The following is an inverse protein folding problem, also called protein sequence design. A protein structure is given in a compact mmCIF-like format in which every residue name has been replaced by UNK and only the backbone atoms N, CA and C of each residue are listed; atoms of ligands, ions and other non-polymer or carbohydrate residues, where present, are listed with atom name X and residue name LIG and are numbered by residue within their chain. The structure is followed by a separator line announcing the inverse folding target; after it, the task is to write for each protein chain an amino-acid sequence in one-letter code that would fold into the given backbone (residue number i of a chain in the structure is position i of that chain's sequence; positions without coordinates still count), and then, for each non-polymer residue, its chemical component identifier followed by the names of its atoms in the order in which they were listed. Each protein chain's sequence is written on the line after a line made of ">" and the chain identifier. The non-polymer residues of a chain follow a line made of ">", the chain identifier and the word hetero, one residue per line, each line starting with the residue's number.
data_IF_354470935267
#
_entry.id   IF_354470935267
#
_cell.length_a   1.000
_cell.length_b   1.000
_cell.length_c   1.000
_cell.angle_alpha   90.00
_cell.angle_beta   90.00
_cell.angle_gamma   90.00
#
_symmetry.space_group_name_H-M   'P 1'
#
loop_
_entity.id
_entity.type
_entity.pdbx_description
1 polymer ?
#
# COMPACT_ATOMS: atom_id res chain seq x y z
N UNK A 1 4.39 9.47 17.40
CA UNK A 1 4.78 9.16 16.38
C UNK A 1 4.39 10.00 15.18
N UNK A 2 4.78 10.94 14.55
CA UNK A 2 4.35 12.16 13.79
C UNK A 2 4.47 10.95 12.19
N UNK A 3 3.37 11.65 11.41
CA UNK A 3 3.36 10.63 9.83
C UNK A 3 4.56 11.00 9.15
N UNK A 4 5.02 10.12 8.77
CA UNK A 4 6.82 10.15 8.58
C UNK A 4 8.01 10.85 9.52
N UNK A 5 7.81 10.12 10.73
CA UNK A 5 9.01 10.77 11.70
C UNK A 5 10.17 9.29 11.59
N UNK A 6 11.24 9.63 10.69
CA UNK A 6 12.14 8.45 10.32
C UNK A 6 12.09 7.93 8.88
N UNK A 7 11.21 8.88 8.20
CA UNK A 7 11.13 8.27 6.92
C UNK A 7 11.81 9.54 5.70
N UNK A 8 12.66 10.70 6.43
CA UNK A 8 13.29 11.22 5.58
C UNK A 8 14.11 11.39 4.83
N UNK A 9 14.76 9.92 4.68
CA UNK A 9 15.98 9.31 3.71
C UNK A 9 15.34 8.55 3.08
N UNK A 10 14.32 7.98 3.00
CA UNK A 10 13.86 6.45 2.74
C UNK A 10 13.54 6.34 1.01
N UNK A 11 14.64 6.61 0.39
CA UNK A 11 14.38 6.27 -1.23
C UNK A 11 13.72 5.47 -1.48
N UNK A 12 12.46 5.10 -2.34
CA UNK A 12 11.58 3.80 -2.72
C UNK A 12 12.45 2.71 -3.40
N UNK A 13 12.52 1.80 -2.84
CA UNK A 13 13.97 0.91 -3.45
C UNK A 13 13.03 -0.79 -3.71
N UNK A 14 13.40 -1.43 -4.51
CA UNK A 14 13.09 -3.08 -4.39
C UNK A 14 14.05 -3.74 -5.36
N UNK A 15 14.00 -4.59 -4.26
CA UNK A 15 15.25 -6.05 -4.68
C UNK A 15 14.69 -6.49 -6.01
N UNK A 16 15.10 -7.06 -7.41
CA UNK A 16 14.60 -7.43 -8.40
C UNK A 16 14.55 -8.96 -8.22
N UNK A 17 14.56 -9.70 -6.93
CA UNK A 17 13.74 -10.90 -6.62
C UNK A 17 12.39 -10.57 -5.70
N UNK A 18 11.97 -9.66 -5.52
CA UNK A 18 10.71 -9.02 -5.08
C UNK A 18 9.72 -9.15 -5.81
N UNK A 19 10.19 -8.91 -7.37
CA UNK A 19 9.49 -9.05 -8.69
C UNK A 19 8.66 -9.87 -8.76
N UNK A 20 7.71 -10.60 -9.15
CA UNK A 20 7.51 -11.88 -9.71
C UNK A 20 8.09 -11.82 -11.25
N UNK A 21 7.42 -13.00 -12.01
CA UNK A 21 7.28 -13.27 -13.31
C UNK A 21 6.91 -12.42 -13.89
N UNK A 22 6.11 -11.71 -13.79
CA UNK A 22 5.40 -10.51 -14.47
C UNK A 22 5.36 -9.35 -14.38
N UNK A 23 6.30 -8.98 -13.40
CA UNK A 23 6.76 -7.46 -12.63
C UNK A 23 5.81 -7.05 -11.46
N UNK A 24 4.68 -7.59 -11.17
CA UNK A 24 4.29 -7.17 -10.29
C UNK A 24 5.05 -7.24 -8.83
N UNK A 25 4.80 -6.67 -7.79
CA UNK A 25 5.57 -6.64 -6.45
C UNK A 25 4.22 -6.20 -5.60
N UNK A 26 4.12 -6.28 -4.00
CA UNK A 26 3.17 -5.80 -2.97
C UNK A 26 3.43 -4.83 -2.50
N UNK A 27 2.63 -3.91 -2.05
CA UNK A 27 3.39 -2.71 -1.67
C UNK A 27 4.05 -2.64 -0.27
N UNK A 28 3.98 -3.76 0.45
CA UNK A 28 4.22 -4.51 1.91
C UNK A 28 5.91 -4.06 1.60
N UNK A 29 5.94 -5.14 0.19
CA UNK A 29 7.54 -5.58 -0.22
C UNK A 29 8.47 -4.65 -0.69
N UNK A 30 7.64 -3.40 -1.43
CA UNK A 30 8.37 -2.07 -1.86
C UNK A 30 8.74 -1.43 -0.51
N UNK A 31 7.58 -1.30 0.62
CA UNK A 31 8.06 -0.79 1.66
C UNK A 31 9.13 -1.50 2.52
N UNK A 32 9.05 -2.96 2.41
CA UNK A 32 10.34 -3.47 3.24
C UNK A 32 11.50 -3.85 2.92
N UNK A 33 11.51 -3.70 1.52
CA UNK A 33 13.31 -3.04 0.43
C UNK A 33 13.54 -2.05 1.15
N UNK A 34 12.80 -0.90 0.84
CA UNK A 34 13.20 0.63 0.84
C UNK A 34 13.44 0.85 2.35
N UNK A 35 12.83 0.19 3.36
CA UNK A 35 13.30 0.52 4.86
C UNK A 35 14.03 -0.80 5.64
N UNK A 36 15.02 -1.36 5.16
CA UNK A 36 15.72 -2.57 5.56
C UNK A 36 15.22 -3.39 6.35
N UNK A 37 14.08 -3.90 5.84
CA UNK A 37 13.14 -4.76 6.70
C UNK A 37 12.66 -4.75 7.99
N UNK A 38 12.94 -3.13 8.48
CA UNK A 38 12.42 -2.30 9.87
C UNK A 38 10.78 -1.96 9.82
N UNK A 39 9.75 -2.76 10.75
CA UNK A 39 8.43 -3.18 10.86
C UNK A 39 8.21 -2.11 10.44
N UNK A 40 8.69 -0.83 11.93
CA UNK A 40 7.77 -0.04 11.87
C UNK A 40 7.81 0.89 11.37
N UNK A 41 9.20 1.36 10.11
CA UNK A 41 9.16 1.99 9.25
C UNK A 41 8.33 1.61 7.52
N UNK A 42 8.48 0.10 8.01
CA UNK A 42 7.77 -0.76 6.72
C UNK A 42 6.35 -0.33 7.08
N UNK A 43 5.92 -0.26 8.20
CA UNK A 43 4.11 0.12 7.97
C UNK A 43 4.10 1.31 7.94
N UNK A 44 5.10 2.26 8.45
CA UNK A 44 4.61 3.82 8.12
C UNK A 44 4.89 4.38 6.69
N UNK A 45 5.50 3.42 5.83
CA UNK A 45 5.97 3.67 4.36
C UNK A 45 4.34 3.33 3.93
N UNK A 46 3.95 2.04 4.14
CA UNK A 46 2.95 1.09 3.26
C UNK A 46 2.15 1.79 3.68
N UNK A 47 1.58 2.28 4.71
CA UNK A 47 0.07 3.35 5.44
C UNK A 47 0.32 4.75 4.77
N UNK A 48 1.50 5.13 4.50
CA UNK A 48 1.47 6.16 3.51
C UNK A 48 1.23 6.57 2.08
N UNK A 49 1.88 5.11 1.55
CA UNK A 49 1.75 4.61 -0.09
C UNK A 49 0.28 4.40 -0.18
N UNK A 50 -0.59 3.60 0.25
CA UNK A 50 -1.90 2.95 0.55
C UNK A 50 -3.23 4.35 0.59
N UNK A 51 -2.45 5.29 2.02
CA UNK A 51 -3.37 6.28 1.44
C UNK A 51 -3.04 7.28 0.13
N UNK A 52 -2.16 7.95 -0.06
CA UNK A 52 -1.21 8.17 -1.36
C UNK A 52 -2.17 7.58 -2.73
N UNK A 53 -2.29 6.50 -3.04
CA UNK A 53 -2.61 5.35 -3.83
C UNK A 53 -4.10 5.68 -4.10
N UNK A 54 -4.89 5.55 -2.85
CA UNK A 54 -6.43 5.60 -2.94
C UNK A 54 -7.09 7.14 -3.08
N UNK A 55 -6.23 8.06 -2.29
CA UNK A 55 -6.43 9.32 -2.51
C UNK A 55 -6.26 9.71 -3.95
N UNK A 56 -5.19 9.61 -4.99
CA UNK A 56 -5.15 9.70 -6.28
C UNK A 56 -6.10 8.76 -7.09
N UNK A 57 -6.95 7.50 -6.53
CA UNK A 57 -7.74 7.01 -7.74
C UNK A 57 -7.10 6.19 -8.32
N UNK A 58 -5.96 5.28 -7.72
CA UNK A 58 -4.96 4.16 -8.83
C UNK A 58 -6.10 2.98 -8.91
N UNK A 59 -5.93 2.73 -10.56
CA UNK A 59 -6.97 1.96 -10.91
C UNK A 59 -5.76 0.42 -11.03
N UNK A 60 -4.34 0.38 -10.86
CA UNK A 60 -3.35 -0.48 -11.40
C UNK A 60 -2.93 -1.34 -9.95
N UNK A 61 -3.68 -1.43 -8.75
CA UNK A 61 -3.92 -2.12 -7.88
C UNK A 61 -4.37 -3.30 -8.21
N UNK A 62 -3.45 -4.52 -8.35
CA UNK A 62 -3.77 -5.46 -8.44
C UNK A 62 -3.94 -6.94 -7.49
N UNK A 63 -4.68 -7.63 -6.93
CA UNK A 63 -5.13 -8.88 -5.99
C UNK A 63 -5.66 -9.86 -6.30
N UNK A 64 -4.74 -11.22 -6.38
CA UNK A 64 -5.69 -12.24 -6.73
C UNK A 64 -6.74 -12.75 -6.18
N UNK A 65 -7.71 -13.22 -6.81
CA UNK A 65 -9.25 -13.88 -6.13
C UNK A 65 -9.23 -14.25 -4.92
N UNK A 66 -8.10 -15.28 -4.36
CA UNK A 66 -8.25 -16.00 -3.68
C UNK A 66 -8.02 -14.60 -2.14
N UNK A 67 -6.83 -13.47 -2.63
CA UNK A 67 -6.25 -12.40 -1.59
C UNK A 67 -7.73 -11.52 -1.42
N UNK A 68 -8.77 -11.13 -2.63
CA UNK A 68 -9.72 -10.21 -2.72
C UNK A 68 -10.97 -11.17 -1.47
N UNK A 69 -11.23 -12.59 -1.99
CA UNK A 69 -11.61 -13.33 -0.78
C UNK A 69 -11.67 -13.25 0.25
N UNK A 70 -10.50 -13.43 0.95
CA UNK A 70 -9.50 -13.00 2.28
C UNK A 70 -10.07 -11.87 2.84
N UNK A 71 -9.79 -10.54 1.97
CA UNK A 71 -9.78 -9.53 2.19
C UNK A 71 -11.34 -8.73 2.68
N UNK A 72 -11.70 -9.43 1.93
CA UNK A 72 -13.61 -8.93 2.66
C UNK A 72 -13.73 -10.00 3.51
N UNK A 73 -13.42 -11.38 3.69
CA UNK A 73 -13.84 -11.82 4.88
C UNK A 73 -13.22 -11.31 6.21
N UNK A 74 -12.23 -10.52 6.13
CA UNK A 74 -11.33 -9.65 7.08
C UNK A 74 -12.24 -8.66 7.01
N UNK A 75 -12.37 -7.84 6.32
CA UNK A 75 -13.27 -6.79 6.03
C UNK A 75 -14.52 -6.97 7.10
N UNK A 76 -15.91 -8.57 6.32
CA UNK A 76 -17.01 -8.53 7.71
C UNK A 76 -16.42 -8.83 8.78
N UNK A 77 -15.37 -9.46 9.11
CA UNK A 77 -15.11 -9.48 10.39
C UNK A 77 -14.76 -8.24 11.29
N UNK A 78 -14.08 -7.68 10.72
CA UNK A 78 -13.50 -6.23 11.50
C UNK A 78 -13.26 -5.05 10.25
N UNK A 79 -14.24 -4.51 10.41
CA UNK A 79 -14.47 -2.87 9.34
C UNK A 79 -13.26 -2.27 9.17
N UNK A 80 -12.27 -2.47 10.06
CA UNK A 80 -11.05 -1.54 10.74
C UNK A 80 -10.45 -2.04 9.58
N UNK A 81 -10.30 -2.90 8.73
CA UNK A 81 -9.27 -3.44 7.82
C UNK A 81 -8.84 -2.54 6.94
N UNK A 82 -10.33 -1.38 6.57
CA UNK A 82 -10.08 -0.39 5.12
C UNK A 82 -10.35 0.65 6.36
N UNK A 83 -10.18 0.62 7.62
CA UNK A 83 -10.34 1.84 8.38
C UNK A 83 -9.03 2.53 9.01
N UNK A 84 -8.29 1.64 8.72
CA UNK A 84 -7.34 1.82 10.34
C UNK A 84 -6.07 2.17 9.60
N UNK A 85 -5.62 2.62 8.22
CA UNK A 85 -4.48 2.87 7.68
C UNK A 85 -3.83 3.79 8.69
N UNK A 86 -3.17 3.53 9.81
CA UNK A 86 -2.17 4.52 10.89
C UNK A 86 -0.88 3.77 10.59
N UNK A 87 0.11 4.67 11.01
CA UNK A 87 1.69 3.86 11.05
C UNK A 87 1.51 2.89 12.46
N UNK A 88 1.18 2.60 12.90
CA UNK A 88 0.67 1.82 14.10
C UNK A 88 -0.35 0.35 13.98
N UNK A 89 -1.04 0.56 12.96
CA UNK A 89 -2.16 -0.38 12.76
C UNK A 89 -1.90 -1.26 11.60
N UNK A 90 -1.64 -2.58 12.40
CA UNK A 90 -1.41 -3.78 11.73
C UNK A 90 -2.15 -4.57 10.87
N UNK A 91 -3.63 -3.57 10.29
CA UNK A 91 -4.42 -3.67 9.33
C UNK A 91 -3.71 -3.30 8.35
N UNK A 92 -2.66 -2.10 8.03
CA UNK A 92 -1.92 -1.63 6.87
C UNK A 92 -1.18 -3.11 6.82
N UNK A 93 0.02 -3.80 7.36
CA UNK A 93 0.00 -4.44 6.77
C UNK A 93 -0.65 -5.89 6.28
N UNK A 94 -1.65 -6.18 6.58
CA UNK A 94 -2.41 -6.99 6.27
C UNK A 94 -2.92 -6.55 4.56
N UNK A 95 -3.27 -5.11 4.44
CA UNK A 95 -3.54 -4.74 3.12
C UNK A 95 -2.45 -4.79 2.48
N UNK A 96 -1.62 -4.17 3.01
CA UNK A 96 -0.28 -3.57 1.84
C UNK A 96 0.54 -5.14 1.03
N UNK A 97 0.32 -6.26 2.09
CA UNK A 97 0.67 -7.31 1.81
C UNK A 97 0.15 -7.93 0.54
N UNK A 98 -1.25 -7.85 0.40
CA UNK A 98 -2.44 -8.02 -0.48
C UNK A 98 -2.72 -7.15 -1.56
N UNK A 99 -1.90 -5.77 -1.51
CA UNK A 99 -1.71 -5.01 -2.78
C UNK A 99 -1.08 -4.79 -3.72
N UNK A 100 -0.97 -5.42 -4.69
CA UNK A 100 0.25 -5.68 -5.69
C UNK A 100 0.42 -4.50 -6.89
N UNK A 101 0.99 -4.28 -7.41
CA UNK A 101 1.31 -3.49 -8.32
C UNK A 101 2.17 -3.57 -9.49
N UNK A 102 2.23 -3.19 -10.73
CA UNK A 102 2.93 -2.95 -11.62
C UNK A 102 4.22 -2.11 -11.65
N UNK A 103 5.44 -3.11 -11.12
CA UNK A 103 6.55 -1.78 -10.12
C UNK A 103 7.12 -0.87 -11.07
N UNK A 104 7.41 -0.96 -12.37
CA UNK A 104 7.55 0.03 -13.79
C UNK A 104 6.59 1.07 -13.27
N UNK A 105 4.88 0.39 -13.79
CA UNK A 105 3.88 2.24 -13.81
C UNK A 105 3.89 2.39 -12.23
N UNK A 106 3.80 1.47 -11.00
CA UNK A 106 3.90 2.44 -9.71
C UNK A 106 5.18 3.39 -9.64
N UNK A 107 6.43 3.39 -9.78
CA UNK A 107 7.51 4.02 -9.48
C UNK A 107 7.17 5.17 -10.52
N UNK A 108 6.88 5.22 -11.73
CA UNK A 108 6.63 6.35 -13.03
C UNK A 108 5.32 6.82 -12.25
N UNK A 109 4.21 6.24 -11.30
CA UNK A 109 3.11 7.26 -10.84
C UNK A 109 3.48 8.24 -9.84
N UNK A 110 4.33 7.55 -9.05
CA UNK A 110 4.61 8.22 -7.59
C UNK A 110 5.65 9.46 -8.63
N UNK A 111 6.83 9.21 -8.83
CA UNK A 111 7.51 10.44 -9.27
C UNK A 111 6.33 11.71 -10.50
N UNK A 112 5.61 10.97 -10.72
CA UNK A 112 4.49 12.01 -11.87
C UNK A 112 3.79 12.65 -10.88
N UNK A 113 3.40 12.22 -9.58
CA UNK A 113 2.53 12.48 -9.01
C UNK A 113 2.91 13.30 -7.85
N UNK A 114 3.95 13.34 -7.55
CA UNK A 114 5.23 14.15 -6.83
C UNK A 114 5.22 13.25 -5.17
N UNK A 115 4.50 11.81 -5.36
CA UNK A 115 4.37 11.79 -3.81
C UNK A 115 5.71 11.98 -2.88
N UNK A 116 5.56 12.20 -1.51
CA UNK A 116 5.96 12.69 -0.64
C UNK A 116 6.23 11.67 0.39
N UNK A 117 7.21 11.31 0.86
CA UNK A 117 6.92 9.77 2.01
C UNK A 117 6.87 10.61 3.38
N UNK A 118 6.88 11.56 4.14
CA UNK A 118 6.91 13.05 4.92
C UNK A 118 5.20 13.21 5.18
N UNK A 119 4.64 13.16 4.03
CA UNK A 119 3.26 13.81 3.77
C UNK A 119 2.18 12.60 3.88
N UNK A 120 1.60 13.01 5.17
CA UNK A 120 -0.11 12.20 6.04
C UNK A 120 -0.93 12.06 4.59
N UNK A 121 -0.66 11.32 3.89
CA UNK A 121 -2.12 10.80 3.15
C UNK A 121 -3.24 10.17 3.83
N UNK A 122 -3.98 10.86 4.43
CA UNK A 122 -5.90 10.43 4.88
C UNK A 122 -6.59 10.55 4.06
N UNK A 123 -6.85 9.61 3.03
CA UNK A 123 -8.63 9.33 2.25
C UNK A 123 -9.72 8.93 3.58
N UNK A 124 -10.63 9.25 2.84
CA UNK A 124 -11.76 9.52 3.55
C UNK A 124 -12.45 7.73 3.66
N UNK A 125 -13.02 7.02 4.83
CA UNK A 125 -13.52 6.33 4.83
C UNK A 125 -14.13 5.82 3.60
N UNK A 126 -14.88 6.39 2.65
CA UNK A 126 -15.81 6.27 1.83
C UNK A 126 -14.77 6.33 0.51
N UNK A 127 -14.05 6.84 0.66
CA UNK A 127 -13.06 6.57 -0.84
C UNK A 127 -12.12 5.41 -0.31
N UNK A 128 -11.53 5.03 0.39
CA UNK A 128 -10.77 3.85 0.33
C UNK A 128 -11.73 2.43 0.34
N UNK A 129 -13.15 2.26 0.76
CA UNK A 129 -13.92 1.13 0.62
C UNK A 129 -14.07 1.41 -1.16
N UNK A 130 -14.39 2.52 -1.27
CA UNK A 130 -14.81 2.64 -2.85
C UNK A 130 -13.71 2.17 -4.17
N UNK A 131 -12.73 2.39 -3.58
CA UNK A 131 -11.38 2.58 -4.07
C UNK A 131 -10.87 0.86 -3.92
N UNK A 132 -11.09 0.25 -2.59
CA UNK A 132 -10.86 -1.45 -3.06
C UNK A 132 -11.88 -1.98 -3.30
N UNK A 133 -13.26 -1.75 -3.39
CA UNK A 133 -13.98 -2.43 -3.90
C UNK A 133 -14.76 -2.41 -5.95
N UNK A 134 -14.36 -1.25 -6.29
CA UNK A 134 -14.63 -0.66 -7.09
C UNK A 134 -13.28 -0.70 -8.49
N UNK A 135 -12.08 -0.25 -8.18
CA UNK A 135 -10.76 0.22 -8.45
C UNK A 135 -10.05 -0.70 -8.75
N UNK A 136 -9.96 -1.63 -7.41
CA UNK A 136 -9.09 -3.06 -7.49
C UNK A 136 -9.00 -3.65 -8.48
N UNK A 137 -8.34 -4.40 -9.19
CA UNK A 137 -8.33 -5.34 -10.29
C UNK A 137 -8.53 -6.57 -9.89
N UNK A 138 -9.25 -6.84 -9.86
CA UNK A 138 -9.05 -8.96 -9.16
C UNK A 138 -9.15 -9.53 -10.18
N UNK A 139 -7.84 -10.52 -10.24
CA UNK A 139 -7.83 -10.98 -11.23
C UNK A 139 -7.38 -12.79 -10.98
#
# INVERSE_FOLDING_TARGET
>A
MSVGEGLEDVAIKVAPEDLDEEGYISIWNIASASCDKDLAMTRALSASLLGFLCKKGCDFVVTSSTNAEYLDSQFEKDNKVLYAWKPDSEMVDLVAQHAEVPYKAFIGFLANQKFNVTTNYSPRRIDRVEWFQNMWSVG
#
